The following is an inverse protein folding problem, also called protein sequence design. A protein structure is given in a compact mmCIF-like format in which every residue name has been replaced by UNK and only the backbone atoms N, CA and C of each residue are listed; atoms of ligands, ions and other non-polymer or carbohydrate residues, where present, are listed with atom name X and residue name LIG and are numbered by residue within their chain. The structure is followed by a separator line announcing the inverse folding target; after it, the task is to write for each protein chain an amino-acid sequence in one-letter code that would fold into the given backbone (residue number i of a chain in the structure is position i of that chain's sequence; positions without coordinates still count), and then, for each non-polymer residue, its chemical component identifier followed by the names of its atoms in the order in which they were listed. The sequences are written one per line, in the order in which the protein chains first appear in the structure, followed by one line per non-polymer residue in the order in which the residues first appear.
data_IF_461123232411
#
_entry.id   IF_461123232411
#
_cell.length_a   1.000
_cell.length_b   1.000
_cell.length_c   1.000
_cell.angle_alpha   90.00
_cell.angle_beta   90.00
_cell.angle_gamma   90.00
#
_symmetry.space_group_name_H-M   'P 1'
#
loop_
_entity.id
_entity.type
_entity.pdbx_description
1 polymer ?
#
# COMPACT_ATOMS: atom_id res chain seq x y z
N UNK A 1 48.42 -20.47 8.00
CA UNK A 1 47.09 -21.16 7.00
C UNK A 1 45.99 -21.07 8.10
N UNK A 2 45.97 -21.16 8.93
CA UNK A 2 44.74 -21.54 9.64
C UNK A 2 44.01 -19.87 9.93
N UNK A 3 45.13 -19.21 10.64
CA UNK A 3 44.94 -17.66 10.34
C UNK A 3 43.68 -17.66 9.14
N UNK A 4 44.36 -17.76 7.85
CA UNK A 4 44.04 -17.59 6.58
C UNK A 4 42.41 -18.04 5.91
N UNK A 5 42.07 -19.02 6.82
CA UNK A 5 40.97 -19.99 6.51
C UNK A 5 40.17 -19.13 7.22
N UNK A 6 40.52 -18.39 8.45
CA UNK A 6 39.39 -17.93 9.63
C UNK A 6 38.88 -16.53 9.06
N UNK A 7 39.85 -15.65 8.19
CA UNK A 7 39.35 -14.76 7.72
C UNK A 7 38.15 -15.43 6.46
N UNK A 8 38.54 -16.16 5.90
CA UNK A 8 37.72 -16.29 4.89
C UNK A 8 36.56 -16.52 5.33
N UNK A 9 36.17 -17.55 6.54
CA UNK A 9 35.27 -18.15 6.89
C UNK A 9 34.28 -16.84 7.75
N UNK A 10 35.27 -15.85 8.09
CA UNK A 10 34.70 -15.01 8.91
C UNK A 10 34.00 -13.80 7.72
N UNK A 11 34.56 -13.30 6.71
CA UNK A 11 34.23 -12.44 6.22
C UNK A 11 32.85 -12.27 4.89
N UNK A 12 32.88 -13.37 4.45
CA UNK A 12 31.76 -14.23 4.01
C UNK A 12 30.14 -13.39 4.95
N UNK A 13 30.37 -14.18 6.08
CA UNK A 13 29.26 -14.06 6.90
C UNK A 13 29.26 -12.78 7.48
N UNK A 14 30.01 -11.63 7.06
CA UNK A 14 29.99 -10.54 7.25
C UNK A 14 28.96 -9.88 6.60
N UNK A 15 29.45 -10.29 5.14
CA UNK A 15 29.03 -9.27 4.15
C UNK A 15 27.57 -10.21 4.00
N UNK A 16 26.92 -11.56 3.92
CA UNK A 16 26.08 -11.94 4.25
C UNK A 16 24.88 -11.26 5.21
N UNK A 17 25.43 -11.30 6.66
CA UNK A 17 24.58 -10.37 6.99
C UNK A 17 24.00 -8.84 7.11
N UNK A 18 24.90 -8.12 6.16
CA UNK A 18 24.57 -6.52 5.81
C UNK A 18 23.63 -6.37 4.34
N UNK A 19 24.01 -7.65 3.58
CA UNK A 19 22.75 -7.95 2.79
C UNK A 19 21.37 -8.65 2.97
N UNK A 20 21.14 -8.94 4.23
CA UNK A 20 20.16 -9.09 4.56
C UNK A 20 19.40 -8.29 4.76
N UNK A 21 20.01 -7.96 6.16
CA UNK A 21 19.64 -6.08 6.24
C UNK A 21 19.08 -5.30 5.72
N UNK A 22 19.18 -5.44 4.08
CA UNK A 22 18.28 -5.02 2.68
C UNK A 22 17.00 -5.70 2.19
N UNK A 23 16.41 -6.56 3.00
CA UNK A 23 15.78 -7.41 2.70
C UNK A 23 14.28 -7.33 3.77
N UNK A 24 14.67 -6.82 4.67
CA UNK A 24 13.46 -6.39 5.66
C UNK A 24 13.34 -7.23 6.96
N UNK A 25 14.55 -8.67 6.96
CA UNK A 25 14.12 -8.75 7.76
C UNK A 25 15.11 -8.30 9.08
N UNK A 26 15.41 -7.10 8.84
CA UNK A 26 15.85 -6.28 10.27
C UNK A 26 14.39 -5.75 10.71
N UNK A 27 13.32 -5.64 10.26
CA UNK A 27 12.44 -5.28 10.72
C UNK A 27 11.69 -6.25 11.67
N UNK A 28 12.75 -7.51 12.14
CA UNK A 28 12.48 -8.22 13.02
C UNK A 28 13.05 -8.35 14.54
N UNK A 29 14.01 -7.17 14.44
CA UNK A 29 15.21 -6.97 15.04
C UNK A 29 13.93 -6.13 16.43
N UNK A 30 14.95 -6.03 17.63
CA UNK A 30 14.06 -5.48 18.72
C UNK A 30 13.64 -3.86 18.68
N UNK A 31 15.01 -3.27 17.86
CA UNK A 31 14.57 -1.65 17.37
C UNK A 31 13.54 -1.75 16.59
N UNK A 32 13.27 -2.58 15.39
CA UNK A 32 12.26 -2.40 14.46
C UNK A 32 10.81 -2.87 14.49
N UNK A 33 11.31 -3.37 15.69
CA UNK A 33 9.80 -4.07 16.33
C UNK A 33 9.23 -3.13 17.24
N UNK A 34 9.98 -2.03 18.43
CA UNK A 34 9.84 -1.26 18.63
C UNK A 34 9.20 0.06 17.86
N UNK A 35 9.71 0.34 17.14
CA UNK A 35 9.48 1.47 16.13
C UNK A 35 7.92 0.79 15.25
N UNK A 36 7.54 -0.25 14.91
CA UNK A 36 6.88 -0.57 14.45
C UNK A 36 5.32 -0.76 15.33
N UNK A 37 5.61 -1.21 16.61
CA UNK A 37 4.74 -0.84 17.73
C UNK A 37 4.23 0.81 17.70
N UNK A 38 5.15 1.47 17.65
CA UNK A 38 5.02 2.82 18.10
C UNK A 38 4.13 3.67 16.83
N UNK A 39 3.99 2.88 15.23
CA UNK A 39 3.19 3.16 14.27
C UNK A 39 1.79 3.05 14.15
N UNK A 40 0.72 3.38 13.59
CA UNK A 40 -0.76 2.99 13.69
C UNK A 40 -1.21 3.01 12.44
N UNK A 41 -1.68 2.39 11.46
CA UNK A 41 -2.82 2.85 10.53
C UNK A 41 -3.12 3.87 10.37
N UNK A 42 -3.56 4.69 11.07
CA UNK A 42 -4.42 6.04 11.59
C UNK A 42 -3.45 7.08 10.77
N UNK A 43 -1.77 7.10 10.91
CA UNK A 43 -0.82 8.42 11.35
C UNK A 43 -0.57 7.64 9.72
N UNK A 44 -0.77 7.09 9.19
CA UNK A 44 -0.37 6.91 7.29
C UNK A 44 -1.17 6.38 6.28
N UNK A 45 -2.68 6.05 6.87
CA UNK A 45 -3.44 6.31 6.22
C UNK A 45 -3.50 7.90 5.23
N UNK A 46 -3.54 7.49 3.93
CA UNK A 46 -4.38 8.72 3.17
C UNK A 46 -5.45 8.82 2.27
N UNK A 47 -6.62 9.79 2.90
CA UNK A 47 -7.84 9.79 2.54
C UNK A 47 -8.27 11.04 1.04
N UNK A 48 -6.86 11.22 0.51
CA UNK A 48 -7.34 12.71 -0.84
C UNK A 48 -7.44 11.92 -1.95
N UNK A 49 -8.32 10.63 -1.66
CA UNK A 49 -9.04 9.56 -2.92
C UNK A 49 -10.36 10.13 -3.68
N UNK A 50 -10.23 10.03 -4.86
CA UNK A 50 -11.85 10.39 -4.99
C UNK A 50 -12.12 9.22 -5.44
N UNK A 51 -13.91 8.56 -4.62
CA UNK A 51 -14.27 7.24 -4.67
C UNK A 51 -15.39 7.87 -5.80
N UNK A 52 -15.31 6.45 -6.51
CA UNK A 52 -16.42 5.81 -7.49
C UNK A 52 -17.45 4.91 -7.26
N UNK A 53 -18.08 4.98 -7.96
CA UNK A 53 -19.58 4.21 -7.83
C UNK A 53 -19.74 2.79 -8.73
N UNK A 54 -20.06 1.56 -8.53
CA UNK A 54 -20.14 1.00 -9.78
C UNK A 54 -21.44 1.33 -11.24
N UNK A 55 -22.45 2.02 -10.83
CA UNK A 55 -22.98 2.88 -11.18
C UNK A 55 -22.34 4.10 -12.57
N UNK A 56 -21.42 4.16 -11.78
CA UNK A 56 -20.91 5.40 -12.46
C UNK A 56 -20.24 5.61 -13.78
N UNK A 57 -21.08 5.80 -15.27
CA UNK A 57 -20.17 5.65 -16.68
C UNK A 57 -18.78 6.07 -16.74
N UNK A 58 -18.09 5.58 -17.87
CA UNK A 58 -16.63 5.46 -18.51
C UNK A 58 -16.67 7.27 -18.29
N UNK A 59 -17.62 8.03 -18.72
CA UNK A 59 -17.46 9.63 -18.87
C UNK A 59 -17.38 9.82 -17.71
N UNK A 60 -18.43 9.82 -16.52
CA UNK A 60 -18.23 10.22 -15.06
C UNK A 60 -17.01 9.89 -14.31
N UNK A 61 -16.54 8.43 -14.61
CA UNK A 61 -15.58 8.02 -14.25
C UNK A 61 -13.92 9.12 -14.40
N UNK A 62 -14.13 9.43 -16.37
CA UNK A 62 -12.75 10.00 -16.86
C UNK A 62 -13.22 11.54 -16.41
N UNK A 63 -14.10 12.09 -15.92
CA UNK A 63 -14.43 13.31 -15.09
C UNK A 63 -13.47 13.32 -13.61
N UNK A 64 -14.27 12.23 -12.89
CA UNK A 64 -13.31 11.78 -11.36
C UNK A 64 -11.99 11.67 -11.54
N UNK A 65 -11.47 11.31 -12.52
CA UNK A 65 -9.87 11.30 -12.86
C UNK A 65 -8.98 12.30 -13.44
N UNK A 66 -9.91 13.67 -13.75
CA UNK A 66 -9.19 14.54 -14.45
C UNK A 66 -9.26 15.90 -12.75
N UNK A 67 -10.05 15.33 -12.08
CA UNK A 67 -10.34 16.15 -10.51
C UNK A 67 -9.44 15.71 -9.88
N UNK A 68 -8.73 14.46 -10.03
CA UNK A 68 -8.11 13.94 -8.95
C UNK A 68 -6.57 13.72 -9.29
N UNK A 69 -5.73 14.14 -8.59
CA UNK A 69 -4.04 13.31 -8.54
C UNK A 69 -3.42 12.73 -8.59
N UNK A 70 -4.37 11.54 -8.15
CA UNK A 70 -4.44 9.97 -7.54
C UNK A 70 -4.51 9.22 -9.62
N UNK A 71 -3.72 7.97 -9.06
CA UNK A 71 -3.95 6.80 -10.13
C UNK A 71 -4.70 5.93 -9.94
N UNK A 72 -5.42 6.09 -8.39
CA UNK A 72 -6.24 4.45 -8.31
C UNK A 72 -7.32 5.11 -7.22
N UNK A 73 -8.30 4.55 -7.83
CA UNK A 73 -9.58 4.99 -7.53
C UNK A 73 -10.47 3.71 -6.57
N UNK A 74 -11.17 3.93 -5.44
CA UNK A 74 -11.61 3.10 -4.76
C UNK A 74 -13.32 3.12 -5.03
N UNK A 75 -14.03 1.85 -5.42
CA UNK A 75 -15.52 1.85 -5.76
C UNK A 75 -15.78 1.25 -4.34
N UNK A 76 -16.86 1.98 -3.99
CA UNK A 76 -18.18 1.84 -2.98
C UNK A 76 -19.03 1.45 -3.62
N UNK A 77 -19.98 0.85 -2.72
CA UNK A 77 -20.98 0.52 -2.88
C UNK A 77 -22.17 1.46 -2.41
N UNK A 78 -23.15 1.74 -2.26
CA UNK A 78 -23.81 2.66 -2.23
C UNK A 78 -24.25 3.46 -0.35
N UNK A 79 -23.70 1.80 0.62
CA UNK A 79 -23.65 1.91 2.21
C UNK A 79 -22.05 2.00 2.25
N UNK A 80 -21.45 2.74 1.32
CA UNK A 80 -19.84 3.33 1.59
C UNK A 80 -18.29 2.12 1.09
N UNK A 81 -19.11 0.61 1.06
CA UNK A 81 -18.69 -0.40 1.36
C UNK A 81 -17.62 -0.56 0.42
N UNK A 82 -16.10 -1.18 0.54
CA UNK A 82 -14.83 -1.38 -0.50
C UNK A 82 -15.68 -2.36 -1.35
N UNK A 83 -15.49 -2.38 -2.81
CA UNK A 83 -16.50 -3.43 -3.56
C UNK A 83 -14.88 -3.91 -4.34
N UNK A 84 -14.14 -2.58 -5.05
CA UNK A 84 -13.57 -2.92 -6.07
C UNK A 84 -11.95 -1.80 -6.41
N UNK A 85 -11.19 -1.91 -7.00
CA UNK A 85 -10.59 -0.30 -7.70
C UNK A 85 -10.39 -0.49 -8.80
N UNK A 86 -10.80 0.62 -9.88
CA UNK A 86 -10.14 0.94 -11.08
C UNK A 86 -8.36 1.92 -10.90
N UNK A 87 -7.82 1.41 -11.97
CA UNK A 87 -7.00 2.11 -11.90
C UNK A 87 -6.61 2.81 -12.89
N UNK A 88 -5.76 3.69 -13.18
CA UNK A 88 -5.82 4.74 -14.27
C UNK A 88 -5.18 3.70 -15.75
N UNK A 89 -4.19 2.52 -15.32
CA UNK A 89 -3.60 1.44 -15.90
C UNK A 89 -4.71 1.13 -16.51
N UNK A 90 -5.80 -0.02 -15.83
CA UNK A 90 -7.04 -0.37 -16.07
C UNK A 90 -7.57 0.15 -17.70
N UNK A 91 -8.04 1.83 -18.13
CA UNK A 91 -8.59 2.31 -18.33
C UNK A 91 -7.92 2.80 -19.52
N UNK A 92 -6.48 3.34 -19.43
CA UNK A 92 -5.61 4.16 -20.19
C UNK A 92 -6.35 4.03 -21.79
N UNK A 93 -6.46 2.89 -22.33
CA UNK A 93 -6.84 2.49 -23.58
C UNK A 93 -8.23 3.12 -23.98
N UNK A 94 -9.01 3.14 -23.15
CA UNK A 94 -10.30 3.81 -23.40
C UNK A 94 -11.05 4.93 -23.02
N UNK A 95 -9.79 5.77 -21.79
CA UNK A 95 -10.58 6.91 -21.35
C UNK A 95 -10.56 7.76 -22.38
N UNK A 96 -10.00 8.10 -23.51
CA UNK A 96 -10.48 9.50 -24.50
C UNK A 96 -11.30 9.31 -25.47
N UNK A 97 -11.87 7.40 -25.51
CA UNK A 97 -12.34 7.35 -26.57
C UNK A 97 -14.35 7.45 -25.97
N UNK A 98 -14.52 8.61 -26.31
CA UNK A 98 -15.65 9.55 -26.34
C UNK A 98 -16.89 8.62 -26.25
N UNK A 99 -16.67 7.54 -27.49
CA UNK A 99 -18.21 7.08 -28.10
C UNK A 99 -18.48 5.83 -27.20
N UNK A 100 -17.67 5.20 -25.90
CA UNK A 100 -17.21 4.41 -25.16
C UNK A 100 -18.03 5.09 -24.17
N UNK A 101 -18.22 6.37 -23.77
CA UNK A 101 -18.25 6.89 -22.52
C UNK A 101 -19.68 6.17 -21.92
N UNK A 102 -20.63 5.84 -22.40
CA UNK A 102 -21.88 5.14 -22.15
C UNK A 102 -22.04 3.95 -21.96
N UNK A 103 -20.86 2.98 -22.79
CA UNK A 103 -21.03 1.52 -23.17
C UNK A 103 -20.43 0.78 -21.83
N UNK A 104 -19.33 1.86 -20.81
CA UNK A 104 -19.04 0.83 -19.73
C UNK A 104 -19.29 1.50 -18.55
N UNK A 105 -19.78 0.99 -17.51
CA UNK A 105 -19.66 1.22 -15.99
C UNK A 105 -18.31 0.88 -15.20
N UNK A 106 -18.26 1.42 -14.31
CA UNK A 106 -17.68 1.51 -12.96
C UNK A 106 -17.27 -0.50 -12.78
N UNK A 107 -18.61 -0.51 -12.69
CA UNK A 107 -18.60 -2.11 -12.16
C UNK A 107 -17.85 -2.80 -13.10
N UNK A 108 -18.21 -2.56 -14.33
CA UNK A 108 -17.45 -3.42 -15.51
C UNK A 108 -15.88 -3.66 -15.50
N UNK A 109 -15.45 -1.90 -15.50
CA UNK A 109 -14.15 -1.79 -15.32
C UNK A 109 -13.19 -2.35 -14.33
N UNK A 110 -14.36 -1.90 -13.08
CA UNK A 110 -13.60 -2.59 -11.75
C UNK A 110 -12.16 -4.08 -11.29
N UNK A 111 -11.72 -3.82 -10.72
CA UNK A 111 -10.43 -5.18 -10.53
C UNK A 111 -10.90 -5.41 -9.34
N UNK A 112 -10.39 -6.68 -8.97
CA UNK A 112 -10.66 -7.20 -7.30
C UNK A 112 -9.42 -6.85 -6.60
N UNK A 113 -9.60 -6.37 -5.54
CA UNK A 113 -8.72 -5.64 -4.58
C UNK A 113 -8.04 -6.49 -4.09
N UNK A 114 -6.81 -6.93 -3.93
CA UNK A 114 -5.44 -7.51 -3.67
C UNK A 114 -5.60 -7.84 -2.26
N UNK A 115 -5.78 -7.19 -1.52
CA UNK A 115 -5.81 -7.49 0.16
C UNK A 115 -6.66 -6.06 0.50
N UNK A 116 -7.27 -6.21 1.58
CA UNK A 116 -7.98 -4.96 2.37
C UNK A 116 -6.62 -5.08 3.88
N UNK A 117 -6.38 -3.96 4.14
CA UNK A 117 -6.00 -3.79 5.40
C UNK A 117 -7.07 -3.13 6.58
N UNK A 118 -7.16 -3.38 7.89
CA UNK A 118 -8.10 -2.68 8.52
C UNK A 118 -6.98 -2.17 9.89
N UNK A 119 -8.08 -0.73 10.18
CA UNK A 119 -7.56 0.18 10.70
C UNK A 119 -7.09 -0.21 12.20
N UNK A 120 -7.68 -1.25 12.62
CA UNK A 120 -7.53 -1.97 14.18
C UNK A 120 -6.17 -2.92 13.60
N UNK A 121 -5.23 -3.35 12.23
CA UNK A 121 -4.48 -4.03 12.27
C UNK A 121 -3.08 -3.29 12.61
N UNK A 122 -1.95 -4.23 13.26
CA UNK A 122 -0.67 -3.42 13.65
C UNK A 122 0.12 -3.43 12.56
N UNK A 123 0.83 -2.34 12.96
CA UNK A 123 1.94 -2.76 11.49
C UNK A 123 2.70 -3.66 10.95
N UNK A 124 2.61 -4.28 11.67
CA UNK A 124 3.31 -5.85 11.43
C UNK A 124 2.39 -6.36 10.70
N UNK A 125 1.17 -6.51 10.88
CA UNK A 125 0.38 -7.12 10.13
C UNK A 125 0.21 -6.60 8.56
N UNK A 126 0.23 -5.06 8.25
CA UNK A 126 0.15 -4.46 7.77
C UNK A 126 1.58 -5.22 6.81
N UNK A 127 2.67 -4.74 7.19
CA UNK A 127 3.83 -5.20 6.47
C UNK A 127 3.80 -6.24 5.57
N UNK A 128 3.46 -7.22 6.59
CA UNK A 128 3.21 -8.30 6.33
C UNK A 128 2.57 -9.25 4.83
N UNK A 129 0.82 -8.54 4.76
CA UNK A 129 -0.20 -8.24 4.09
C UNK A 129 0.72 -7.50 2.47
N UNK A 130 1.32 -6.31 2.97
CA UNK A 130 2.42 -5.39 1.64
C UNK A 130 3.17 -7.00 1.33
N UNK A 131 4.04 -7.58 1.80
CA UNK A 131 4.98 -8.50 1.30
C UNK A 131 3.86 -9.86 0.63
N UNK A 132 3.00 -10.13 1.36
CA UNK A 132 2.33 -10.86 0.54
C UNK A 132 1.49 -11.08 -0.96
N UNK A 133 1.19 -9.58 -1.02
CA UNK A 133 0.36 -9.13 -2.17
C UNK A 133 1.40 -8.59 -3.31
N UNK A 134 2.61 -8.05 -2.95
CA UNK A 134 3.66 -7.40 -3.78
C UNK A 134 2.83 -6.36 -3.87
N UNK A 135 1.68 -5.38 -3.58
CA UNK A 135 1.30 -4.40 -3.72
C UNK A 135 2.10 -3.06 -2.99
N UNK A 136 2.00 -1.87 -3.77
CA UNK A 136 2.40 -0.80 -3.41
C UNK A 136 0.97 0.17 -2.53
N UNK A 137 0.52 -0.11 -2.62
CA UNK A 137 -0.99 0.55 -2.37
C UNK A 137 -1.72 -0.55 -1.93
N UNK A 138 -2.56 -0.34 -0.52
CA UNK A 138 -3.68 -0.82 -0.03
C UNK A 138 -4.76 -0.27 0.18
N UNK A 139 -5.88 -0.86 0.27
CA UNK A 139 -7.39 0.28 0.64
C UNK A 139 -7.14 -0.29 2.30
N UNK A 140 -7.13 0.25 2.69
CA UNK A 140 -8.25 0.36 4.33
C UNK A 140 -9.25 0.32 4.60
N UNK A 141 -10.11 -0.54 4.91
CA UNK A 141 -11.14 -0.48 5.33
C UNK A 141 -11.48 -0.42 7.05
N UNK A 142 -12.67 -0.36 7.63
CA UNK A 142 -13.14 -0.73 8.78
C UNK A 142 -13.47 -2.02 8.99
N UNK A 143 -13.97 -2.43 10.61
CA UNK A 143 -14.34 -4.08 10.30
C UNK A 143 -15.54 -4.14 9.84
N UNK A 144 -16.70 -3.63 9.36
CA UNK A 144 -17.87 -3.56 8.34
C UNK A 144 -17.29 -3.63 6.83
N UNK A 145 -16.42 -3.10 6.75
CA UNK A 145 -16.02 -3.29 5.23
C UNK A 145 -15.78 -1.72 5.07
N UNK A 146 -15.97 -0.58 5.54
CA UNK A 146 -16.36 0.70 4.51
C UNK A 146 -14.82 1.35 4.55
N UNK A 147 -15.03 1.72 3.20
CA UNK A 147 -13.47 2.43 2.74
C UNK A 147 -12.89 3.71 3.58
N UNK A 148 -11.92 3.82 3.76
CA UNK A 148 -11.43 4.89 5.02
C UNK A 148 -9.89 5.65 4.36
N UNK A 149 -9.55 4.64 3.37
CA UNK A 149 -8.28 5.68 2.58
C UNK A 149 -7.22 4.50 1.93
N UNK A 150 -6.26 4.76 1.50
CA UNK A 150 -4.78 3.80 0.92
C UNK A 150 -4.04 4.38 1.95
N UNK A 151 -3.39 2.92 2.35
CA UNK A 151 -1.60 3.12 2.44
C UNK A 151 -0.85 2.69 1.48
N UNK A 152 0.38 3.56 1.34
CA UNK A 152 1.33 3.13 0.59
C UNK A 152 2.90 2.42 1.39
N UNK A 153 3.48 2.34 0.86
CA UNK A 153 4.70 1.27 1.17
C UNK A 153 5.73 2.51 1.35
N UNK A 154 5.16 3.78 0.86
CA UNK A 154 6.61 5.18 0.43
C UNK A 154 5.98 5.81 1.64
N UNK A 155 4.76 5.92 1.99
CA UNK A 155 3.88 6.64 3.46
C UNK A 155 4.77 5.72 4.55
N UNK A 156 4.26 4.54 4.47
CA UNK A 156 5.21 3.62 5.75
C UNK A 156 6.76 3.91 6.06
N UNK A 157 7.75 3.74 4.94
CA UNK A 157 8.63 3.82 4.80
C UNK A 157 9.11 5.50 5.59
N UNK A 158 8.36 6.43 5.08
CA UNK A 158 8.70 7.69 5.51
C UNK A 158 8.57 7.81 7.25
N UNK A 159 7.15 7.26 7.57
CA UNK A 159 7.39 7.47 9.23
C UNK A 159 7.98 6.54 9.79
N UNK A 160 8.41 5.70 9.00
CA UNK A 160 8.89 4.68 9.86
C UNK A 160 10.71 5.11 10.27
N UNK A 161 11.14 6.40 9.30
CA UNK A 161 12.04 6.56 9.21
C UNK A 161 11.93 7.99 10.36
N UNK A 162 10.94 8.52 10.32
CA UNK A 162 10.80 9.60 10.76
C UNK A 162 10.65 8.80 12.48
N UNK A 163 10.02 7.90 12.98
CA UNK A 163 9.74 7.79 14.46
C UNK A 163 11.24 6.91 14.56
N UNK A 164 11.83 6.25 13.69
CA UNK A 164 13.08 5.72 14.04
C UNK A 164 14.47 7.23 14.66
N UNK A 165 14.35 8.14 13.60
CA UNK A 165 15.16 9.28 13.59
C UNK A 165 14.24 10.11 15.34
N UNK A 166 13.65 10.04 15.63
CA UNK A 166 13.01 10.37 17.32
C UNK A 166 13.45 9.71 18.17
N UNK A 167 13.57 8.37 18.04
CA UNK A 167 13.71 7.05 18.87
C UNK A 167 15.31 7.12 19.15
N UNK A 168 16.53 7.50 18.00
CA UNK A 168 17.16 7.70 18.14
C UNK A 168 18.00 8.96 18.54
N UNK A 169 17.32 10.10 18.90
CA UNK A 169 17.27 11.20 19.66
C UNK A 169 17.28 11.24 20.87
N UNK A 170 17.13 9.81 21.71
CA UNK A 170 16.93 9.91 23.06
C UNK A 170 17.73 8.87 23.28
#
# INVERSE_FOLDING_TARGET
ASSYLTIIVFEPHSIYSMRLAKKGELLTHHKDKAVLTLMKVENVVEKDFVVVHPEMDLGELVKAISASRRNIFPVTDKSGILIGIVTLDDIRNIMFRQELYHRFTVGKLMTAIPARLYDTDSMEQVMRTFDDTKAWNLPVVDEEGHYLGFVSKSKIFNSYRQVLVHFSED
#
